data_IF_996499680523
#
_entry.id   IF_996499680523
#
_cell.length_a   1.000
_cell.length_b   1.000
_cell.length_c   1.000
_cell.angle_alpha   90.00
_cell.angle_beta   90.00
_cell.angle_gamma   90.00
#
_symmetry.space_group_name_H-M   'P 1'
#
loop_
_entity.id
_entity.type
_entity.pdbx_description
1 polymer ?
#
# COMPACT_ATOMS: atom_id res chain seq x y z
N UNK A 1 9.99 -13.95 -13.23
CA UNK A 1 8.64 -13.58 -11.81
C UNK A 1 9.45 -12.96 -10.76
N UNK A 2 8.50 -11.93 -10.43
CA UNK A 2 8.58 -11.19 -9.40
C UNK A 2 9.14 -12.22 -8.28
N UNK A 3 9.90 -12.01 -7.34
CA UNK A 3 10.75 -13.20 -6.06
C UNK A 3 9.37 -13.36 -5.26
N UNK A 4 8.58 -14.23 -4.59
CA UNK A 4 7.70 -14.72 -4.09
C UNK A 4 7.88 -13.95 -2.87
N UNK A 5 8.83 -13.35 -2.43
CA UNK A 5 8.97 -12.47 -1.29
C UNK A 5 8.24 -10.99 -1.64
N UNK A 6 8.58 -10.38 -2.55
CA UNK A 6 8.29 -8.92 -2.89
C UNK A 6 6.58 -9.14 -3.03
N UNK A 7 5.80 -10.13 -4.07
CA UNK A 7 4.73 -10.34 -3.31
C UNK A 7 4.09 -10.62 -2.10
N UNK A 8 4.73 -10.79 -1.08
CA UNK A 8 4.66 -11.39 -0.21
C UNK A 8 4.60 -9.78 1.12
N UNK A 9 5.70 -9.71 0.95
CA UNK A 9 6.10 -7.76 1.24
C UNK A 9 4.34 -6.85 0.71
N UNK A 10 4.38 -6.94 -0.39
CA UNK A 10 3.03 -6.39 -1.13
C UNK A 10 1.31 -6.76 -0.53
N UNK A 11 1.55 -7.89 0.03
CA UNK A 11 -0.19 -8.20 0.83
C UNK A 11 0.72 -7.71 2.07
N UNK A 12 1.76 -7.62 2.59
CA UNK A 12 1.91 -7.26 4.03
C UNK A 12 1.84 -5.60 3.60
N UNK A 13 1.76 -4.82 2.78
CA UNK A 13 1.79 -3.76 2.86
C UNK A 13 0.30 -3.08 2.27
N UNK A 14 -0.33 -4.18 1.69
CA UNK A 14 -1.59 -3.57 1.13
C UNK A 14 -3.17 -4.42 2.71
N UNK A 15 -2.01 -4.59 3.63
CA UNK A 15 -2.55 -4.80 4.94
C UNK A 15 -2.45 -4.20 5.75
N UNK A 16 -1.44 -3.35 5.98
CA UNK A 16 -1.29 -2.18 6.42
C UNK A 16 -1.87 -0.83 6.10
N UNK A 17 -1.84 -0.40 4.75
CA UNK A 17 -3.11 0.30 4.39
C UNK A 17 -5.01 0.16 4.93
N UNK A 18 -4.80 -1.09 5.10
CA UNK A 18 -6.23 -1.13 5.47
C UNK A 18 -6.71 -0.89 6.62
N UNK A 19 -5.26 -1.52 7.36
CA UNK A 19 -5.26 -1.62 9.18
C UNK A 19 -5.36 -0.25 9.40
N UNK A 20 -4.88 0.99 8.54
CA UNK A 20 -4.28 1.92 9.33
C UNK A 20 -5.63 2.86 8.94
N UNK A 21 -6.62 2.41 7.08
CA UNK A 21 -7.88 2.62 6.92
C UNK A 21 -8.70 2.90 7.97
N UNK A 22 -8.71 1.54 8.30
CA UNK A 22 -9.73 1.30 9.44
C UNK A 22 -9.43 1.95 10.97
N UNK A 23 -8.12 2.02 11.17
CA UNK A 23 -8.24 2.96 12.60
C UNK A 23 -8.07 4.36 12.71
N UNK A 24 -8.31 4.84 11.35
CA UNK A 24 -8.80 6.44 11.17
C UNK A 24 -10.20 6.74 10.23
N UNK A 25 -10.71 5.49 9.80
CA UNK A 25 -12.22 5.61 9.60
C UNK A 25 -12.43 4.20 9.85
N UNK A 26 -13.13 4.21 11.08
CA UNK A 26 -13.57 2.77 11.65
C UNK A 26 -15.14 2.22 10.75
N UNK A 27 -15.92 3.44 10.60
CA UNK A 27 -17.03 3.37 10.18
C UNK A 27 -17.21 3.79 8.23
N UNK A 28 -16.32 3.56 7.95
CA UNK A 28 -15.96 3.69 6.33
C UNK A 28 -15.02 2.38 5.53
N UNK A 29 -15.62 1.31 4.83
CA UNK A 29 -15.00 0.72 4.31
C UNK A 29 -13.71 0.95 3.34
N UNK A 30 -12.63 0.53 3.31
CA UNK A 30 -11.81 0.94 2.21
C UNK A 30 -12.07 0.55 0.79
N UNK A 31 -12.18 1.44 0.31
CA UNK A 31 -12.98 1.17 -1.45
C UNK A 31 -12.32 1.35 -2.42
N UNK A 32 -12.71 1.28 -3.59
CA UNK A 32 -11.53 2.00 -4.89
C UNK A 32 -12.00 2.92 -5.31
N UNK A 33 -11.25 4.02 -5.60
CA UNK A 33 -10.68 5.45 -5.32
C UNK A 33 -10.56 5.92 -4.05
N UNK A 34 -10.45 5.14 -2.52
CA UNK A 34 -9.80 5.83 -1.96
C UNK A 34 -8.72 6.05 -1.55
N UNK A 35 -8.05 7.31 -1.17
CA UNK A 35 -6.63 7.45 -0.80
C UNK A 35 -6.00 7.19 -0.14
N UNK A 36 -4.81 6.62 0.13
CA UNK A 36 -4.27 5.47 0.88
C UNK A 36 -2.61 6.30 0.78
N UNK A 37 -2.03 6.39 2.33
CA UNK A 37 -0.59 6.62 2.33
C UNK A 37 0.29 5.14 2.85
N UNK A 38 0.77 4.57 1.56
CA UNK A 38 1.50 3.28 1.71
C UNK A 38 2.86 3.18 2.87
N UNK A 39 3.66 4.88 2.49
CA UNK A 39 4.79 5.58 3.35
C UNK A 39 4.60 5.53 5.00
N UNK A 40 3.22 6.27 5.40
CA UNK A 40 2.24 5.94 6.49
C UNK A 40 2.15 4.77 7.38
N UNK A 41 1.66 3.77 6.19
CA UNK A 41 0.39 2.62 6.55
C UNK A 41 2.23 1.71 6.82
N UNK A 42 3.11 1.56 6.13
CA UNK A 42 3.93 0.79 6.14
C UNK A 42 5.09 1.13 7.38
N UNK A 43 5.25 2.75 7.82
CA UNK A 43 6.36 3.31 9.01
C UNK A 43 5.15 2.45 10.13
N UNK A 44 3.83 2.43 10.22
CA UNK A 44 3.09 2.09 11.44
C UNK A 44 2.32 0.56 11.73
N UNK A 45 3.49 -0.22 10.72
CA UNK A 45 3.34 -1.63 10.48
C UNK A 45 4.00 -2.46 10.87
N UNK A 46 4.98 -3.34 9.73
CA UNK A 46 5.62 -4.12 10.68
C UNK A 46 7.59 -3.44 9.89
N UNK A 47 8.13 -4.17 10.76
CA UNK A 47 9.49 -3.74 10.29
C UNK A 47 10.36 -4.07 8.82
N UNK A 48 9.45 -4.94 9.02
CA UNK A 48 10.19 -5.62 6.91
C UNK A 48 10.29 -5.10 6.04
N UNK A 49 8.48 -4.01 5.73
CA UNK A 49 8.36 -3.59 5.13
C UNK A 49 8.49 -1.86 5.64
N UNK A 50 8.93 -1.34 6.29
CA UNK A 50 9.04 -0.29 6.98
C UNK A 50 10.35 0.66 6.14
N UNK A 51 9.39 1.47 5.34
CA UNK A 51 10.24 2.43 4.35
C UNK A 51 11.87 2.86 5.34
N UNK A 52 11.44 3.27 6.70
CA UNK A 52 12.95 3.78 7.24
C UNK A 52 13.64 3.05 7.86
N UNK A 53 13.23 1.47 7.99
CA UNK A 53 14.30 0.18 8.43
C UNK A 53 14.72 -0.39 7.32
N UNK A 54 13.92 -0.88 5.99
CA UNK A 54 13.95 -1.26 4.91
C UNK A 54 13.56 -0.75 3.57
N UNK A 55 14.19 0.11 3.31
CA UNK A 55 13.63 0.58 2.13
C UNK A 55 13.20 0.18 0.67
N UNK A 56 14.56 -0.70 0.69
CA UNK A 56 14.39 -1.39 -0.59
C UNK A 56 13.32 -2.52 -0.47
N UNK A 57 12.97 -3.03 0.76
CA UNK A 57 11.92 -4.07 0.23
C UNK A 57 10.50 -3.41 0.02
N UNK A 58 10.55 -1.93 0.78
CA UNK A 58 9.01 -1.29 0.81
C UNK A 58 9.04 -0.88 -0.81
N UNK A 59 10.34 -0.45 -1.21
CA UNK A 59 10.60 0.68 -2.80
C UNK A 59 9.72 -1.01 -3.35
N UNK A 60 10.24 -2.28 -3.86
CA UNK A 60 9.88 -3.23 -3.87
C UNK A 60 8.52 -3.62 -4.07
N UNK A 61 7.92 -3.59 -3.20
CA UNK A 61 6.85 -4.36 -2.65
C UNK A 61 5.61 -2.60 -3.50
N UNK A 62 6.10 -1.71 -3.13
CA UNK A 62 5.45 -0.86 -3.22
C UNK A 62 5.00 -0.31 -5.26
N UNK A 63 6.37 -0.51 -5.97
CA UNK A 63 6.70 -1.06 -7.21
C UNK A 63 5.62 -2.11 -7.65
N UNK A 64 5.45 -3.14 -6.91
CA UNK A 64 5.19 -4.22 -7.29
C UNK A 64 3.30 -4.21 -7.59
N UNK A 65 2.91 -3.33 -6.45
CA UNK A 65 1.80 -3.40 -6.33
C UNK A 65 1.20 -2.11 -7.25
N UNK A 66 2.26 -1.53 -7.74
CA UNK A 66 2.11 -0.27 -8.96
C UNK A 66 1.81 -0.93 -10.22
N UNK A 67 2.97 -1.36 -10.08
CA UNK A 67 2.87 -3.05 -11.71
C UNK A 67 1.39 -3.58 -11.98
N UNK A 68 1.44 -4.07 -10.81
CA UNK A 68 -0.18 -5.06 -10.25
C UNK A 68 -1.33 -4.05 -10.53
N UNK A 69 -1.24 -2.68 -10.61
CA UNK A 69 -2.41 -1.67 -11.32
C UNK A 69 -3.30 -2.22 -9.17
N UNK A 70 -2.51 -2.28 -8.17
CA UNK A 70 -3.15 -2.54 -7.20
C UNK A 70 -3.58 -1.02 -6.68
N UNK A 71 -2.27 -0.35 -6.67
CA UNK A 71 -2.26 1.03 -5.98
C UNK A 71 -1.88 1.91 -7.68
N UNK A 72 -2.91 2.96 -7.67
CA UNK A 72 -3.03 3.82 -8.35
C UNK A 72 -1.80 4.99 -8.07
N UNK A 73 -0.81 5.88 -8.78
CA UNK A 73 -0.53 7.19 -8.54
C UNK A 73 -1.67 8.44 -8.24
N UNK A 74 -1.48 8.81 -7.56
CA UNK A 74 -2.38 10.53 -6.80
C UNK A 74 -1.96 11.30 -7.91
N UNK A 75 -2.49 12.08 -8.91
CA UNK A 75 -2.05 12.81 -9.51
C UNK A 75 -1.18 14.22 -9.04
N UNK A 76 -2.14 14.79 -7.70
CA UNK A 76 -1.61 15.55 -6.85
C UNK A 76 -0.09 15.35 -5.43
N UNK A 77 0.29 13.99 -6.33
CA UNK A 77 1.00 13.30 -5.17
C UNK A 77 2.71 14.62 -5.78
N UNK A 78 2.58 15.40 -6.58
CA UNK A 78 3.57 16.01 -6.71
C UNK A 78 4.05 17.61 -6.07
N UNK A 79 2.91 17.84 -5.35
CA UNK A 79 2.62 19.15 -4.02
C UNK A 79 2.37 18.67 -3.06
N UNK A 80 2.49 17.72 -2.32
CA UNK A 80 2.30 16.96 -1.10
C UNK A 80 3.85 16.06 -0.87
N UNK A 81 4.57 16.70 0.31
CA UNK A 81 5.56 15.79 1.30
C UNK A 81 5.03 14.59 0.98
N UNK A 82 4.23 14.15 1.30
CA UNK A 82 3.94 12.76 1.09
C UNK A 82 3.16 11.67 0.16
N UNK A 83 3.27 10.59 -0.14
CA UNK A 83 3.31 10.01 -1.43
C UNK A 83 1.85 9.61 -1.72
N UNK A 84 0.97 9.63 -1.93
CA UNK A 84 -0.56 9.33 -2.04
C UNK A 84 -0.55 8.44 -3.30
N UNK A 85 -1.54 7.26 -3.22
CA UNK A 85 -1.96 6.26 -3.97
C UNK A 85 -3.25 6.45 -4.20
N UNK A 86 -4.32 6.07 -4.61
CA UNK A 86 -5.57 5.14 -4.56
C UNK A 86 -5.20 3.93 -4.38
N UNK A 87 -6.25 3.23 -4.08
CA UNK A 87 -6.69 1.97 -3.68
C UNK A 87 -7.47 1.62 -5.08
N UNK A 88 -6.76 0.55 -5.83
CA UNK A 88 -7.86 0.09 -6.62
C UNK A 88 -8.54 -1.00 -6.47
N UNK A 89 -9.46 -1.11 -7.52
CA UNK A 89 -10.55 -2.50 -7.17
C UNK A 89 -9.47 -4.24 -7.51
N UNK A 90 -8.49 -3.66 -7.63
CA UNK A 90 -7.32 -4.79 -8.13
C UNK A 90 -6.44 -4.84 -6.80
N UNK A 91 -6.49 -3.65 -6.37
CA UNK A 91 -5.86 -3.62 -4.96
C UNK A 91 -6.71 -4.37 -3.85
N UNK A 92 -7.91 -4.50 -3.90
CA UNK A 92 -8.85 -5.15 -3.15
C UNK A 92 -8.92 -6.35 -3.17
N UNK A 93 -9.20 -7.09 -4.39
CA UNK A 93 -9.15 -8.38 -4.96
C UNK A 93 -7.95 -8.92 -4.26
N UNK A 94 -6.71 -8.50 -4.33
CA UNK A 94 -5.36 -9.16 -3.70
C UNK A 94 -5.21 -8.81 -2.39
N UNK A 95 -6.00 -8.00 -1.36
CA UNK A 95 -6.00 -7.81 -0.46
C UNK A 95 -6.93 -9.18 -0.03
N UNK A 96 -8.10 -9.40 -0.51
CA UNK A 96 -8.78 -10.47 -0.10
C UNK A 96 -8.14 -11.94 -0.32
N UNK A 97 -7.18 -12.00 -1.33
CA UNK A 97 -6.82 -13.19 -1.85
C UNK A 97 -7.22 -13.82 -2.84
N UNK A 98 -7.99 -12.72 -4.05
CA UNK A 98 -8.49 -13.69 -4.89
C UNK A 98 -7.94 -13.25 -5.80
#
# INVERSE_FOLDING_TARGET
MPDDETAQDAGLLLQAIRDLHKQQHPNMPLASGTPVAPDIAAEQSRAEINPGLNSRRYEAALSWLVAEEALAPHPAAWEVTETLYFMTRRGLEILRGD
#
